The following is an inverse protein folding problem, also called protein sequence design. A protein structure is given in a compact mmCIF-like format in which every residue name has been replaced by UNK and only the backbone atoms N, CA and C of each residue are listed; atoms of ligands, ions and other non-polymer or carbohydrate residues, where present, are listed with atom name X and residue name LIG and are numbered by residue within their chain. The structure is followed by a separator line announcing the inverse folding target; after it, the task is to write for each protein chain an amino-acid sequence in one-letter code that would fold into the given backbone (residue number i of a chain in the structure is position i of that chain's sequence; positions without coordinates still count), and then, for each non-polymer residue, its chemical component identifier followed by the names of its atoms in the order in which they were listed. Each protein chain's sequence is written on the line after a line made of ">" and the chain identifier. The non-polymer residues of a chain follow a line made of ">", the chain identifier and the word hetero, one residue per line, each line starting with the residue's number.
data_IF_119779735451
#
_entry.id   IF_119779735451
#
_cell.length_a   1.000
_cell.length_b   1.000
_cell.length_c   1.000
_cell.angle_alpha   90.00
_cell.angle_beta   90.00
_cell.angle_gamma   90.00
#
_symmetry.space_group_name_H-M   'P 1'
#
loop_
_entity.id
_entity.type
_entity.pdbx_description
1 polymer ?
#
# COMPACT_ATOMS: atom_id res chain seq x y z
N UNK A 1 -13.39 -12.52 -52.00
CA UNK A 1 -12.41 -13.03 -50.88
C UNK A 1 -12.72 -12.03 -49.26
N UNK A 2 -12.97 -12.64 -48.63
CA UNK A 2 -13.12 -11.28 -47.01
C UNK A 2 -12.10 -11.17 -46.80
N UNK A 3 -11.62 -9.99 -46.33
CA UNK A 3 -10.16 -9.35 -45.81
C UNK A 3 -10.57 -10.47 -44.57
N UNK A 4 -9.51 -11.44 -44.32
CA UNK A 4 -9.36 -12.26 -43.04
C UNK A 4 -8.42 -10.98 -42.27
N UNK A 5 -8.96 -10.84 -40.86
CA UNK A 5 -8.52 -9.83 -40.39
C UNK A 5 -7.11 -10.77 -39.63
N UNK A 6 -6.09 -10.82 -39.61
CA UNK A 6 -5.23 -11.62 -38.63
C UNK A 6 -5.44 -11.16 -37.19
N UNK A 7 -6.08 -11.84 -36.25
CA UNK A 7 -5.85 -11.90 -34.93
C UNK A 7 -4.42 -12.57 -34.54
N UNK A 8 -3.60 -11.44 -34.14
CA UNK A 8 -2.16 -12.17 -33.25
C UNK A 8 -2.74 -12.14 -31.90
N UNK A 9 -2.89 -13.80 -31.48
CA UNK A 9 -3.16 -14.02 -29.81
C UNK A 9 -1.72 -13.81 -29.34
N UNK A 10 -1.08 -13.22 -28.01
CA UNK A 10 -0.13 -13.50 -27.45
C UNK A 10 -0.55 -13.90 -26.34
N UNK A 11 -0.33 -15.45 -25.99
CA UNK A 11 -0.29 -16.07 -24.47
C UNK A 11 -0.13 -16.07 -23.72
N UNK A 12 -0.34 -15.00 -22.97
CA UNK A 12 1.06 -14.88 -21.62
C UNK A 12 0.70 -15.68 -20.33
N UNK A 13 2.29 -16.20 -20.44
CA UNK A 13 2.00 -17.65 -19.68
C UNK A 13 2.36 -17.25 -17.89
N UNK A 14 2.20 -18.09 -17.24
CA UNK A 14 2.85 -17.47 -15.84
C UNK A 14 4.15 -17.50 -15.55
N UNK A 15 5.20 -17.98 -16.68
CA UNK A 15 6.45 -17.93 -16.98
C UNK A 15 7.08 -16.89 -17.59
N UNK A 16 6.18 -15.81 -18.31
CA UNK A 16 6.40 -14.65 -19.15
C UNK A 16 6.33 -13.76 -17.83
N UNK A 17 5.18 -13.92 -17.22
CA UNK A 17 4.77 -12.61 -15.79
C UNK A 17 6.01 -12.73 -14.70
N UNK A 18 6.24 -13.83 -14.42
CA UNK A 18 7.31 -14.06 -13.65
C UNK A 18 8.72 -13.28 -14.45
N UNK A 19 9.14 -13.60 -15.56
CA UNK A 19 10.41 -13.60 -16.17
C UNK A 19 10.02 -11.66 -15.97
N UNK A 20 8.64 -10.70 -16.41
CA UNK A 20 8.73 -9.49 -16.68
C UNK A 20 9.02 -8.70 -15.04
N UNK A 21 8.70 -9.99 -14.15
CA UNK A 21 8.49 -9.42 -12.88
C UNK A 21 9.68 -9.62 -11.56
N UNK A 22 10.65 -10.18 -12.60
CA UNK A 22 11.50 -10.95 -11.78
C UNK A 22 11.89 -9.92 -10.80
N UNK A 23 12.35 -8.61 -10.94
CA UNK A 23 12.97 -7.88 -9.89
C UNK A 23 11.78 -8.11 -8.54
N UNK A 24 10.63 -7.85 -8.87
CA UNK A 24 9.59 -8.01 -7.43
C UNK A 24 9.55 -9.18 -6.55
N UNK A 25 10.13 -10.34 -7.44
CA UNK A 25 10.53 -11.42 -6.53
C UNK A 25 8.70 -12.10 -6.37
N UNK A 26 7.56 -12.24 -7.05
CA UNK A 26 7.00 -12.52 -6.45
C UNK A 26 6.06 -14.17 -6.15
N UNK A 27 5.71 -14.34 -4.72
CA UNK A 27 5.50 -14.96 -4.08
C UNK A 27 4.07 -16.15 -5.30
N UNK A 28 4.09 -17.40 -5.29
CA UNK A 28 3.31 -18.18 -6.08
C UNK A 28 1.97 -17.27 -5.97
N UNK A 29 1.15 -17.03 -4.81
CA UNK A 29 0.30 -16.54 -4.44
C UNK A 29 -0.19 -15.07 -5.21
N UNK A 30 1.14 -14.68 -5.20
CA UNK A 30 1.11 -13.13 -5.27
C UNK A 30 0.97 -13.05 -7.17
N UNK A 31 1.66 -14.24 -7.71
CA UNK A 31 1.95 -14.15 -9.45
C UNK A 31 0.59 -14.57 -9.57
N UNK A 32 -0.39 -15.70 -9.09
CA UNK A 32 -1.64 -15.86 -8.96
C UNK A 32 -2.37 -14.31 -8.75
N UNK A 33 -2.51 -13.82 -8.39
CA UNK A 33 -3.38 -12.70 -7.95
C UNK A 33 -3.38 -11.56 -9.62
N UNK A 34 -1.90 -11.38 -10.01
CA UNK A 34 -1.13 -10.88 -11.11
C UNK A 34 -2.30 -11.61 -12.60
N UNK A 35 -2.05 -12.54 -12.13
CA UNK A 35 -2.88 -13.46 -13.07
C UNK A 35 -4.23 -13.38 -13.18
N UNK A 36 -4.59 -13.72 -12.27
CA UNK A 36 -6.13 -13.16 -11.83
C UNK A 36 -6.63 -11.59 -12.88
N UNK A 37 -5.51 -10.62 -12.19
CA UNK A 37 -6.44 -9.52 -12.86
C UNK A 37 -5.54 -9.29 -13.80
N UNK A 38 -4.90 -9.86 -14.55
CA UNK A 38 -4.78 -9.84 -15.87
C UNK A 38 -6.14 -10.59 -16.84
N UNK A 39 -6.83 -11.31 -16.52
CA UNK A 39 -8.24 -12.28 -16.88
C UNK A 39 -8.84 -11.28 -16.72
N UNK A 40 -9.11 -10.47 -15.73
CA UNK A 40 -9.85 -9.63 -16.02
C UNK A 40 -9.92 -7.96 -16.55
N UNK A 41 -8.42 -8.19 -17.01
CA UNK A 41 -7.64 -6.84 -18.01
C UNK A 41 -8.08 -7.35 -19.48
N UNK A 42 -8.36 -8.13 -19.59
CA UNK A 42 -7.87 -8.77 -21.11
C UNK A 42 -9.62 -8.46 -21.58
N UNK A 43 -10.77 -7.82 -21.10
CA UNK A 43 -11.93 -7.50 -22.15
C UNK A 43 -11.24 -6.65 -23.24
N UNK A 44 -10.22 -6.43 -23.23
CA UNK A 44 -9.71 -5.25 -24.13
C UNK A 44 -7.92 -5.92 -24.90
N UNK A 45 -7.64 -7.09 -24.39
CA UNK A 45 -6.34 -7.22 -25.30
C UNK A 45 -4.97 -6.66 -23.54
N UNK A 46 -4.19 -6.93 -23.46
CA UNK A 46 -3.00 -6.46 -22.37
C UNK A 46 -1.88 -6.27 -22.79
N UNK A 47 -1.49 -5.24 -23.33
CA UNK A 47 -0.07 -4.75 -23.35
C UNK A 47 0.89 -5.29 -22.18
N UNK A 48 1.80 -5.49 -22.56
CA UNK A 48 3.31 -5.50 -21.60
C UNK A 48 3.14 -4.29 -20.55
N UNK A 49 2.77 -3.56 -20.70
CA UNK A 49 2.40 -2.24 -19.26
C UNK A 49 1.34 -2.52 -18.22
N UNK A 50 0.04 -3.51 -18.71
CA UNK A 50 -0.49 -3.57 -17.96
C UNK A 50 -0.21 -4.67 -16.65
N UNK A 51 0.48 -5.90 -17.14
CA UNK A 51 1.57 -6.85 -16.45
C UNK A 51 2.24 -5.97 -15.36
N UNK A 52 3.10 -5.09 -15.94
CA UNK A 52 3.75 -3.62 -14.81
C UNK A 52 2.97 -3.15 -13.93
N UNK A 53 2.01 -2.17 -14.45
CA UNK A 53 0.87 -1.36 -13.48
C UNK A 53 0.10 -2.50 -12.66
N UNK A 54 0.11 -3.60 -12.99
CA UNK A 54 -0.68 -4.41 -12.09
C UNK A 54 0.23 -5.10 -10.92
N UNK A 55 1.23 -5.23 -11.32
CA UNK A 55 2.29 -5.61 -10.01
C UNK A 55 2.71 -4.44 -9.58
N UNK A 56 2.85 -3.49 -9.61
CA UNK A 56 3.20 -2.16 -9.20
C UNK A 56 2.37 -2.00 -8.40
N UNK A 57 0.78 -1.77 -8.61
CA UNK A 57 -0.74 -1.51 -7.96
C UNK A 57 -0.03 -2.62 -6.71
N UNK A 58 -0.20 -3.76 -6.96
CA UNK A 58 0.16 -4.93 -5.95
C UNK A 58 0.86 -4.93 -4.94
N UNK A 59 2.48 -4.34 -5.36
CA UNK A 59 3.67 -4.00 -4.60
C UNK A 59 3.07 -2.87 -4.14
N UNK A 60 2.40 -1.81 -4.46
CA UNK A 60 2.14 -0.82 -3.37
C UNK A 60 0.70 -1.23 -2.25
N UNK A 61 -0.17 -1.65 -2.94
CA UNK A 61 -1.12 -2.64 -1.97
C UNK A 61 -0.24 -3.44 -0.77
N UNK A 62 0.79 -4.39 -1.13
CA UNK A 62 1.55 -4.93 -0.22
C UNK A 62 2.48 -4.07 0.56
N UNK A 63 2.96 -2.84 0.30
CA UNK A 63 3.90 -2.14 1.13
C UNK A 63 2.96 -1.41 1.97
N UNK A 64 1.64 -0.57 1.20
CA UNK A 64 0.54 0.16 2.57
C UNK A 64 0.02 -1.11 3.74
N UNK A 65 0.12 -1.98 2.90
CA UNK A 65 -0.22 -3.59 4.49
C UNK A 65 0.68 -3.86 4.83
N UNK A 66 2.03 -3.89 5.20
CA UNK A 66 3.10 -4.15 5.55
C UNK A 66 2.64 -4.17 6.95
N UNK A 67 3.06 -5.29 7.94
CA UNK A 67 3.01 -5.53 8.97
C UNK A 67 4.26 -5.40 9.37
N UNK A 68 4.87 -4.52 10.30
CA UNK A 68 6.09 -4.44 10.69
C UNK A 68 6.11 -4.13 12.88
N UNK A 69 7.69 -4.95 12.95
CA UNK A 69 7.72 -5.56 14.15
C UNK A 69 8.09 -3.87 15.21
N UNK A 70 7.76 -3.45 16.10
CA UNK A 70 8.88 -2.28 16.86
C UNK A 70 8.58 -2.84 17.91
N UNK A 71 10.10 -2.92 18.83
CA UNK A 71 9.92 -3.41 20.49
C UNK A 71 9.24 -2.50 21.04
N UNK A 72 8.53 -2.72 21.89
CA UNK A 72 7.03 -1.67 22.80
C UNK A 72 7.96 -0.22 23.37
N UNK A 73 9.48 -0.65 23.50
CA UNK A 73 10.21 -0.09 24.37
C UNK A 73 10.69 1.57 23.05
N UNK A 74 11.02 1.11 21.84
CA UNK A 74 10.99 2.38 20.81
C UNK A 74 9.49 2.87 20.40
N UNK A 75 8.68 1.93 20.19
CA UNK A 75 7.46 2.36 20.43
C UNK A 75 7.35 4.14 20.87
N UNK A 76 7.36 3.41 22.44
CA UNK A 76 7.36 4.11 23.59
C UNK A 76 7.70 5.82 23.33
N UNK A 77 9.33 5.46 22.92
CA UNK A 77 9.99 6.63 22.12
C UNK A 77 9.79 7.93 21.51
N UNK A 78 9.08 6.92 20.33
CA UNK A 78 8.67 7.64 19.11
C UNK A 78 7.43 8.78 19.19
N UNK A 79 6.23 7.50 20.64
CA UNK A 79 5.21 8.46 20.94
C UNK A 79 5.47 9.45 21.71
N UNK A 80 6.22 9.72 22.73
CA UNK A 80 6.47 10.54 23.80
C UNK A 80 7.32 11.70 22.60
N UNK A 81 7.98 11.44 21.36
CA UNK A 81 8.91 12.78 20.73
C UNK A 81 7.55 13.29 20.14
N UNK A 82 6.43 12.45 19.11
CA UNK A 82 5.33 12.75 18.64
C UNK A 82 4.66 13.32 19.79
N UNK A 83 4.18 13.18 20.72
CA UNK A 83 3.66 14.37 21.74
C UNK A 83 3.81 15.45 21.72
N UNK A 84 5.65 15.52 21.95
CA UNK A 84 5.80 16.72 21.83
C UNK A 84 5.92 17.50 20.42
N UNK A 85 5.60 16.79 19.73
CA UNK A 85 5.24 17.75 18.45
C UNK A 85 4.37 17.92 17.85
N UNK A 86 3.25 17.60 18.62
CA UNK A 86 1.49 18.00 18.21
C UNK A 86 1.17 19.52 19.03
N UNK A 87 2.32 19.41 20.39
CA UNK A 87 2.06 21.16 20.98
C UNK A 87 2.63 21.82 20.06
N UNK A 88 3.82 21.79 19.44
CA UNK A 88 4.42 22.60 18.40
C UNK A 88 3.84 23.07 17.20
N UNK A 89 2.86 21.60 16.47
CA UNK A 89 2.13 22.16 15.41
C UNK A 89 0.78 22.57 15.92
N UNK A 90 0.20 22.49 16.96
CA UNK A 90 -0.81 23.34 17.28
C UNK A 90 -0.84 24.73 17.70
N UNK A 91 0.19 25.38 18.07
CA UNK A 91 0.62 26.74 18.35
C UNK A 91 0.72 27.16 16.36
N UNK A 92 1.32 26.72 15.54
CA UNK A 92 1.57 27.11 14.30
C UNK A 92 0.47 26.95 13.43
N UNK A 93 -0.27 26.24 13.56
CA UNK A 93 -1.66 25.51 12.77
C UNK A 93 -3.16 26.82 13.53
N UNK A 94 -2.91 27.26 14.76
CA UNK A 94 -3.61 28.23 15.53
C UNK A 94 -3.08 29.66 14.80
N UNK A 95 -1.75 29.78 14.75
CA UNK A 95 -1.19 31.09 14.18
C UNK A 95 -1.70 31.49 13.08
N UNK A 96 -2.12 30.12 11.98
CA UNK A 96 -2.48 30.41 10.30
C UNK A 96 -3.45 30.16 10.24
N UNK A 97 -4.48 30.28 11.20
CA UNK A 97 -5.96 30.89 11.46
C UNK A 97 -6.88 29.42 11.15
N UNK A 98 -5.99 28.16 11.41
CA UNK A 98 -6.39 26.76 11.72
C UNK A 98 -7.19 26.19 12.74
N UNK A 99 -7.41 25.24 12.89
CA UNK A 99 -8.38 24.82 14.04
C UNK A 99 -7.01 23.44 14.68
N UNK A 100 -6.55 24.28 15.40
CA UNK A 100 -5.53 23.61 16.34
C UNK A 100 -5.66 22.47 17.41
N UNK A 101 -6.98 22.87 18.11
CA UNK A 101 -7.92 22.14 18.93
C UNK A 101 -8.21 21.10 18.21
N UNK A 102 -8.62 20.52 16.90
CA UNK A 102 -9.56 19.70 15.90
C UNK A 102 -7.81 18.79 15.96
N UNK A 103 -7.12 19.37 15.47
CA UNK A 103 -5.40 18.60 15.09
C UNK A 103 -5.25 18.14 16.23
N UNK A 104 -4.89 18.29 17.24
CA UNK A 104 -4.97 17.42 18.75
C UNK A 104 -5.34 16.40 19.05
N UNK A 105 -6.97 16.70 18.72
CA UNK A 105 -8.02 15.14 19.26
C UNK A 105 -8.43 14.48 18.12
N UNK A 106 -7.40 14.15 16.75
CA UNK A 106 -7.35 13.55 16.02
C UNK A 106 -5.70 12.99 16.47
N UNK A 107 -5.29 13.47 16.39
CA UNK A 107 -3.77 13.12 17.14
C UNK A 107 -3.90 12.50 18.46
N UNK A 108 -4.54 13.06 19.46
CA UNK A 108 -4.62 12.11 20.61
C UNK A 108 -5.37 10.75 20.39
N UNK A 109 -6.39 10.88 19.48
CA UNK A 109 -6.84 9.42 19.56
C UNK A 109 -5.80 8.29 18.46
N UNK A 110 -4.72 8.97 17.77
CA UNK A 110 -3.77 8.07 17.19
C UNK A 110 -3.18 7.45 18.44
N UNK A 111 -2.62 8.40 19.52
CA UNK A 111 -1.77 7.95 20.49
C UNK A 111 -2.28 6.97 21.32
N UNK A 112 -4.22 6.81 21.28
CA UNK A 112 -4.77 5.94 22.24
C UNK A 112 -4.42 4.77 21.43
N UNK A 113 -4.50 4.44 20.17
CA UNK A 113 -4.66 2.94 19.61
C UNK A 113 -3.53 2.56 20.05
N UNK A 114 -2.32 3.27 19.57
CA UNK A 114 -0.83 3.19 19.71
C UNK A 114 -0.55 2.48 21.18
N UNK A 115 -1.25 3.36 22.21
CA UNK A 115 -1.13 2.75 23.48
C UNK A 115 -1.67 1.26 24.31
N UNK A 116 -2.96 1.30 23.32
CA UNK A 116 -3.55 -0.05 23.46
C UNK A 116 -2.83 -0.83 23.38
N UNK A 117 -1.88 -0.76 22.32
CA UNK A 117 -1.19 -2.29 21.22
C UNK A 117 0.08 -1.93 22.38
N UNK A 118 0.76 -1.11 23.51
CA UNK A 118 1.34 -1.22 24.16
C UNK A 118 0.92 -1.76 25.71
N UNK A 119 -0.15 -1.48 25.79
CA UNK A 119 -0.50 -2.46 26.74
C UNK A 119 -1.40 -3.74 26.64
N UNK A 120 -1.17 -3.98 25.48
CA UNK A 120 -1.60 -5.51 25.26
C UNK A 120 -2.93 -5.66 25.28
N UNK A 121 -3.76 -4.88 25.20
CA UNK A 121 -5.00 -4.42 25.14
C UNK A 121 -5.40 -4.37 23.57
N UNK A 122 -5.57 -5.76 22.96
CA UNK A 122 -6.60 -5.83 21.76
C UNK A 122 -7.61 -5.46 21.29
N UNK A 123 -8.04 -4.09 21.07
CA UNK A 123 -9.67 -3.55 20.89
C UNK A 123 -10.57 -4.26 20.53
#
# INVERSE_FOLDING_TARGET
>A
MPDSECVFAVVLTRGNVRHMAQDWNLSDDELETVMQRLDDAFVYGACDRVVSDIVNELMEEKRVNRLVTVPAVLLEKVMVMAGSEIYRLHAVGSENGGDGDAFVREEREIMRVMRQALDGENG
#
